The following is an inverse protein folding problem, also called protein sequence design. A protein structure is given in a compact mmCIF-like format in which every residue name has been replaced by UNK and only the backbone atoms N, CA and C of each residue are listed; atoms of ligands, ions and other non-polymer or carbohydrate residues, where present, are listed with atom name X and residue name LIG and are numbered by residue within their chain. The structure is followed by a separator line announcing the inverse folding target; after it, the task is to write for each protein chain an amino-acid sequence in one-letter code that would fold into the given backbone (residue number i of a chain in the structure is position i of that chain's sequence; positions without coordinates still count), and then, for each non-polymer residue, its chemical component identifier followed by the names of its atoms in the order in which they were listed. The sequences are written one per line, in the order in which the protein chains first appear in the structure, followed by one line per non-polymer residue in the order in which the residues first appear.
data_IF_279167948748
#
_entry.id   IF_279167948748
#
_cell.length_a   1.000
_cell.length_b   1.000
_cell.length_c   1.000
_cell.angle_alpha   90.00
_cell.angle_beta   90.00
_cell.angle_gamma   90.00
#
_symmetry.space_group_name_H-M   'P 1'
#
loop_
_entity.id
_entity.type
_entity.pdbx_description
1 polymer ?
#
# COMPACT_ATOMS: atom_id res chain seq x y z
N UNK A 1 24.82 5.11 19.65
CA UNK A 1 23.32 5.29 19.53
C UNK A 1 23.02 5.52 18.09
N UNK A 2 23.55 6.18 16.80
CA UNK A 2 23.16 6.39 15.52
C UNK A 2 22.10 5.34 15.04
N UNK A 3 23.07 4.10 14.74
CA UNK A 3 22.65 3.09 14.06
C UNK A 3 21.64 2.02 14.81
N UNK A 4 21.54 2.58 15.81
CA UNK A 4 20.79 1.59 16.49
C UNK A 4 18.84 1.94 16.50
N UNK A 5 19.39 3.42 17.07
CA UNK A 5 17.93 4.45 16.84
C UNK A 5 17.33 4.24 15.53
N UNK A 6 18.09 4.73 14.16
CA UNK A 6 17.88 4.81 12.92
C UNK A 6 17.12 3.53 12.78
N UNK A 7 17.82 2.16 12.76
CA UNK A 7 17.42 0.79 12.50
C UNK A 7 15.97 0.77 13.03
N UNK A 8 15.55 1.29 14.26
CA UNK A 8 14.64 0.98 15.32
C UNK A 8 13.29 1.94 14.74
N UNK A 9 13.91 2.78 14.19
CA UNK A 9 13.22 3.99 13.22
C UNK A 9 12.43 3.49 11.97
N UNK A 10 13.36 2.85 11.29
CA UNK A 10 13.03 2.25 10.25
C UNK A 10 12.06 0.51 10.36
N UNK A 11 12.21 0.28 11.46
CA UNK A 11 11.62 -1.11 11.30
C UNK A 11 10.35 -0.29 11.60
N UNK A 12 10.22 0.51 12.74
CA UNK A 12 8.91 0.99 12.87
C UNK A 12 8.07 1.68 11.48
N UNK A 13 8.94 2.11 10.44
CA UNK A 13 8.22 2.53 9.12
C UNK A 13 7.65 1.42 8.63
N UNK A 14 8.49 0.38 8.49
CA UNK A 14 8.11 -0.93 8.12
C UNK A 14 6.66 -1.15 8.17
N UNK A 15 7.03 -1.48 9.90
CA UNK A 15 5.09 -1.52 10.20
C UNK A 15 4.25 -0.68 9.62
N UNK A 16 4.45 0.49 10.04
CA UNK A 16 3.48 1.48 8.93
C UNK A 16 2.98 1.34 7.93
N UNK A 17 4.17 1.02 6.76
CA UNK A 17 3.96 0.60 5.52
C UNK A 17 3.14 -0.24 5.71
N UNK A 18 3.89 -1.17 5.89
CA UNK A 18 2.53 -2.82 6.03
C UNK A 18 1.55 -2.68 6.51
N UNK A 19 0.89 -1.51 7.25
CA UNK A 19 -0.59 -1.58 7.61
C UNK A 19 -1.10 -0.66 6.60
N UNK A 20 -0.46 0.64 5.97
CA UNK A 20 -0.67 0.91 4.62
C UNK A 20 -1.17 -0.11 3.51
N UNK A 21 -0.24 -0.92 2.92
CA UNK A 21 -0.37 -1.66 2.34
C UNK A 21 -1.78 -2.69 2.66
N UNK A 22 -1.74 -3.24 3.90
CA UNK A 22 -2.82 -4.02 3.75
C UNK A 22 -4.26 -3.39 3.65
N UNK A 23 -4.33 -1.86 3.90
CA UNK A 23 -5.45 -0.76 4.26
C UNK A 23 -6.02 -0.53 2.51
N UNK A 24 -4.92 -0.54 1.80
CA UNK A 24 -5.26 -0.48 -0.02
C UNK A 24 -5.77 -1.37 -0.12
N UNK A 25 -4.90 -2.73 -0.03
CA UNK A 25 -5.39 -3.97 -0.88
C UNK A 25 -6.86 -4.35 -0.32
N UNK A 26 -7.55 -3.94 0.95
CA UNK A 26 -8.96 -4.01 1.41
C UNK A 26 -9.51 -3.08 0.68
N UNK A 27 -9.26 -1.75 0.23
CA UNK A 27 -10.10 -0.97 -0.34
C UNK A 27 -9.96 -1.30 -1.61
N UNK A 28 -8.70 -1.91 -2.13
CA UNK A 28 -9.30 -1.73 -3.71
C UNK A 28 -10.19 -3.54 -4.31
N UNK A 29 -10.22 -4.02 -3.24
CA UNK A 29 -11.49 -5.26 -2.87
C UNK A 29 -12.35 -4.87 -3.10
N UNK A 30 -12.62 -3.98 -1.77
CA UNK A 30 -13.97 -3.20 -1.86
C UNK A 30 -14.36 -2.81 -3.65
N UNK A 31 -13.16 -2.09 -3.82
CA UNK A 31 -13.84 -1.02 -5.34
C UNK A 31 -13.99 -2.25 -6.22
N UNK A 32 -13.25 -3.22 -6.34
CA UNK A 32 -13.74 -4.22 -7.34
C UNK A 32 -15.11 -4.99 -7.03
N UNK A 33 -15.23 -5.13 -5.85
CA UNK A 33 -16.98 -5.95 -5.64
C UNK A 33 -17.57 -4.40 -6.03
N UNK A 34 -17.80 -3.31 -6.04
CA UNK A 34 -18.86 -2.43 -5.94
C UNK A 34 -18.82 -1.78 -7.67
N UNK A 35 -17.54 -2.08 -8.61
CA UNK A 35 -17.35 -2.43 -10.07
C UNK A 35 -18.01 -3.36 -10.37
N UNK A 36 -18.01 -4.40 -9.87
CA UNK A 36 -18.75 -5.79 -10.19
C UNK A 36 -20.35 -6.08 -10.35
N UNK A 37 -20.72 -5.19 -9.01
CA UNK A 37 -21.93 -5.15 -8.98
C UNK A 37 -23.25 -3.86 -9.69
N UNK A 38 -21.93 -2.95 -9.97
CA UNK A 38 -22.26 -1.69 -11.10
C UNK A 38 -22.72 -2.63 -12.31
N UNK A 39 -22.12 -3.30 -12.61
CA UNK A 39 -22.26 -4.00 -13.89
C UNK A 39 -23.43 -4.77 -14.42
N UNK A 40 -23.57 -5.75 -13.36
CA UNK A 40 -24.62 -6.62 -13.27
C UNK A 40 -26.00 -5.65 -13.13
N UNK A 41 -26.05 -4.48 -12.56
CA UNK A 41 -26.71 -3.72 -12.52
C UNK A 41 -27.45 -2.37 -13.57
N UNK A 42 -26.40 -2.62 -14.75
CA UNK A 42 -26.09 -1.77 -15.49
C UNK A 42 -26.06 0.06 -15.38
N UNK A 43 -25.46 -0.14 -14.11
CA UNK A 43 -25.35 1.05 -13.69
C UNK A 43 -23.20 1.72 -13.94
N UNK A 44 -23.12 3.01 -14.42
CA UNK A 44 -22.05 3.18 -14.34
C UNK A 44 -20.69 2.95 -13.42
N UNK A 45 -19.76 2.37 -13.65
CA UNK A 45 -18.81 2.32 -13.27
C UNK A 45 -17.58 3.38 -12.62
N UNK A 46 -17.35 4.80 -13.62
CA UNK A 46 -16.55 5.87 -13.38
C UNK A 46 -15.82 6.18 -12.34
N UNK A 47 -16.45 6.46 -11.37
CA UNK A 47 -16.08 6.68 -10.12
C UNK A 47 -15.42 5.57 -9.55
N UNK A 48 -15.89 4.41 -9.40
CA UNK A 48 -15.15 3.24 -8.87
C UNK A 48 -13.73 3.10 -9.44
N UNK A 49 -14.09 2.92 -10.90
CA UNK A 49 -12.69 2.92 -11.52
C UNK A 49 -11.85 4.36 -11.35
N UNK A 50 -11.76 5.23 -11.10
CA UNK A 50 -10.79 6.26 -11.20
C UNK A 50 -10.37 6.01 -9.32
N UNK A 51 -11.41 5.58 -8.43
CA UNK A 51 -10.88 5.51 -7.09
C UNK A 51 -9.90 4.55 -7.28
N UNK A 52 -10.52 3.05 -7.96
CA UNK A 52 -9.46 1.61 -8.44
C UNK A 52 -8.21 2.28 -8.24
N UNK A 53 -8.14 3.26 -9.77
CA UNK A 53 -6.40 3.12 -10.08
C UNK A 53 -5.73 4.35 -9.25
N UNK A 54 -6.26 5.29 -8.44
CA UNK A 54 -5.61 6.38 -7.53
C UNK A 54 -5.34 4.99 -6.34
N UNK A 55 -5.80 3.94 -5.89
CA UNK A 55 -5.71 3.60 -4.92
C UNK A 55 -4.50 2.50 -5.41
N UNK A 56 -4.63 1.94 -6.62
CA UNK A 56 -3.35 0.87 -7.01
C UNK A 56 -1.93 2.02 -7.29
N UNK A 57 -2.22 2.81 -7.55
CA UNK A 57 -1.10 3.67 -7.48
C UNK A 57 -0.56 4.10 -6.07
N UNK A 58 -1.30 4.28 -5.09
CA UNK A 58 -1.29 4.56 -3.74
C UNK A 58 -0.13 2.89 -3.08
N UNK A 59 -0.93 2.29 -3.71
CA UNK A 59 -0.07 0.86 -3.20
C UNK A 59 0.87 0.56 -3.67
N UNK A 60 1.30 0.52 -5.22
CA UNK A 60 3.00 0.65 -5.72
C UNK A 60 3.74 1.98 -5.18
N UNK A 61 3.19 3.19 -4.80
CA UNK A 61 4.05 3.87 -4.11
C UNK A 61 4.74 3.25 -2.61
N UNK A 62 3.51 2.77 -1.61
CA UNK A 62 4.14 1.73 -0.40
C UNK A 62 4.37 0.62 -0.46
N UNK A 63 4.53 0.23 -1.69
CA UNK A 63 5.58 -0.88 -2.02
C UNK A 63 6.65 -1.29 -2.16
N UNK A 64 7.05 0.25 -3.17
CA UNK A 64 8.14 0.56 -3.30
C UNK A 64 9.19 1.20 -2.02
N UNK A 65 8.45 1.70 -0.92
CA UNK A 65 8.82 2.56 -0.02
C UNK A 65 8.91 1.41 0.68
N UNK A 66 8.60 -0.01 1.07
CA UNK A 66 8.56 -1.24 1.66
C UNK A 66 9.88 -2.16 1.30
N UNK A 67 10.51 -1.46 -0.03
CA UNK A 67 11.67 -2.69 -0.56
C UNK A 67 12.75 -1.47 -0.07
N UNK A 68 12.80 -0.23 -0.34
CA UNK A 68 13.59 0.87 0.02
C UNK A 68 13.37 0.30 1.55
N UNK A 69 12.81 0.68 2.58
CA UNK A 69 13.49 0.30 3.89
C UNK A 69 14.18 -0.92 4.29
N UNK A 70 13.45 -2.12 3.42
CA UNK A 70 14.33 -3.24 3.91
C UNK A 70 15.75 -2.96 3.25
N UNK A 71 15.99 -3.00 2.09
CA UNK A 71 17.16 -2.47 1.63
C UNK A 71 18.15 -1.68 2.50
N UNK A 72 17.46 -0.72 3.40
CA UNK A 72 18.54 -0.18 4.14
C UNK A 72 18.47 -0.55 5.68
N UNK A 73 17.53 -1.63 5.99
CA UNK A 73 17.76 -2.66 7.16
C UNK A 73 19.21 -3.85 6.35
N UNK A 74 18.91 -4.37 5.48
CA UNK A 74 19.88 -5.14 5.24
C UNK A 74 21.12 -4.26 5.46
N UNK A 75 21.57 -3.01 4.97
CA UNK A 75 22.75 -2.91 4.66
C UNK A 75 23.48 -2.25 6.07
N UNK A 76 22.53 -2.19 7.07
CA UNK A 76 22.72 -2.09 8.47
C UNK A 76 23.09 -3.00 9.33
N UNK A 77 22.42 -4.30 8.83
CA UNK A 77 22.49 -5.64 9.66
C UNK A 77 23.50 -6.39 9.55
N UNK A 78 24.54 -6.00 8.50
CA UNK A 78 25.74 -6.37 7.58
C UNK A 78 27.29 -5.66 8.81
#
# INVERSE_FOLDING_TARGET
MGKRAVTELERKHLVETDRHIAECKNYIAKQRELIERAIQRGRSTEVAETTLEALEESLGAFEGRRRSLLDRLKERER
#
